data_IF_842107090127
#
_entry.id   IF_842107090127
#
_cell.length_a   1.000
_cell.length_b   1.000
_cell.length_c   1.000
_cell.angle_alpha   90.00
_cell.angle_beta   90.00
_cell.angle_gamma   90.00
#
_symmetry.space_group_name_H-M   'P 1'
#
loop_
_entity.id
_entity.type
_entity.pdbx_description
1 polymer ?
#
# COMPACT_ATOMS: atom_id res chain seq x y z
N UNK A 1 7.45 23.23 31.20
CA UNK A 1 7.81 21.64 31.14
C UNK A 1 7.48 21.80 29.38
N UNK A 2 8.37 21.23 28.55
CA UNK A 2 9.12 20.72 27.06
C UNK A 2 8.26 19.86 26.79
N UNK A 3 7.37 19.44 26.05
CA UNK A 3 7.02 17.96 25.93
C UNK A 3 7.71 17.81 24.33
N UNK A 4 7.99 16.87 23.99
CA UNK A 4 8.64 16.90 22.82
C UNK A 4 7.54 16.09 22.05
N UNK A 5 7.90 16.68 20.63
CA UNK A 5 6.88 16.53 19.55
C UNK A 5 7.40 15.23 19.38
N UNK A 6 6.21 14.28 18.97
CA UNK A 6 6.22 13.16 18.50
C UNK A 6 6.93 13.10 17.16
N UNK A 7 7.78 12.37 16.17
CA UNK A 7 8.66 12.36 15.19
C UNK A 7 8.98 11.36 15.01
N UNK A 8 8.66 10.54 13.70
CA UNK A 8 9.62 9.58 13.65
C UNK A 8 9.43 9.45 11.81
N UNK A 9 10.42 8.84 10.71
CA UNK A 9 10.28 8.81 9.46
C UNK A 9 10.83 7.20 9.14
N UNK A 10 10.19 6.42 8.46
CA UNK A 10 11.08 5.09 7.91
C UNK A 10 9.86 5.07 6.20
N UNK A 11 11.36 4.17 5.74
CA UNK A 11 10.99 3.63 4.41
C UNK A 11 11.91 2.01 4.21
N UNK A 12 10.85 1.23 3.72
CA UNK A 12 11.16 0.07 3.04
C UNK A 12 11.26 -0.41 1.97
N UNK A 13 12.26 -1.47 1.11
CA UNK A 13 11.59 -2.70 0.07
C UNK A 13 11.42 -3.72 -0.28
N UNK A 14 10.71 -4.62 -1.04
CA UNK A 14 11.42 -6.07 -0.60
C UNK A 14 11.19 -5.93 -2.18
N UNK A 15 11.86 -6.56 -2.60
CA UNK A 15 11.96 -7.09 -3.74
C UNK A 15 12.71 -8.42 -4.12
N UNK A 16 11.74 -9.49 -3.99
CA UNK A 16 11.80 -10.92 -3.93
C UNK A 16 11.38 -11.70 -5.41
N UNK A 17 11.92 -11.87 -6.52
CA UNK A 17 11.70 -12.25 -7.68
C UNK A 17 11.56 -13.89 -7.70
N UNK A 18 11.78 -14.98 -6.82
CA UNK A 18 11.11 -16.01 -6.58
C UNK A 18 9.70 -16.09 -5.70
N UNK A 19 9.59 -15.00 -4.84
CA UNK A 19 8.16 -15.26 -4.16
C UNK A 19 6.88 -14.15 -4.90
N UNK A 20 7.78 -13.43 -6.15
CA UNK A 20 6.71 -12.62 -6.85
C UNK A 20 6.29 -11.58 -5.55
N UNK A 21 7.14 -11.05 -4.62
CA UNK A 21 6.87 -10.71 -3.51
C UNK A 21 7.76 -9.25 -3.85
N UNK A 22 6.74 -7.76 -4.51
CA UNK A 22 7.43 -6.98 -4.61
C UNK A 22 6.50 -5.68 -4.13
N UNK A 23 6.90 -4.90 -2.78
CA UNK A 23 6.25 -3.64 -2.20
C UNK A 23 7.74 -3.03 -1.75
N UNK A 24 6.85 -1.55 -1.71
CA UNK A 24 7.57 -0.48 -0.78
C UNK A 24 6.35 0.22 -0.11
N UNK A 25 7.06 0.93 1.40
CA UNK A 25 6.53 1.64 2.10
C UNK A 25 7.32 2.75 2.46
N UNK A 26 6.51 4.12 2.51
CA UNK A 26 7.17 4.98 3.70
C UNK A 26 6.23 5.93 4.61
N UNK A 27 6.84 6.35 5.22
CA UNK A 27 6.00 6.94 6.37
C UNK A 27 6.42 8.08 7.26
N UNK A 28 6.00 9.10 7.41
CA UNK A 28 6.56 10.05 8.60
C UNK A 28 5.48 10.40 9.52
N UNK A 29 5.93 10.72 10.85
CA UNK A 29 5.14 11.34 11.48
C UNK A 29 5.21 12.70 12.55
N UNK A 30 4.81 13.32 12.12
CA UNK A 30 5.10 14.67 12.99
C UNK A 30 3.89 14.95 13.65
N UNK A 31 3.84 14.83 15.27
CA UNK A 31 2.86 15.34 15.49
C UNK A 31 1.79 14.47 16.14
N UNK A 32 0.40 15.01 15.61
CA UNK A 32 -0.28 14.53 15.68
C UNK A 32 -0.90 13.97 14.00
N UNK A 33 -0.04 14.02 13.17
CA UNK A 33 0.01 13.66 11.55
C UNK A 33 0.44 13.05 11.36
N UNK A 34 0.21 11.98 10.52
CA UNK A 34 0.92 10.89 9.76
C UNK A 34 0.64 10.87 8.12
N UNK A 35 1.80 10.92 7.66
CA UNK A 35 1.68 10.39 5.91
C UNK A 35 2.15 9.63 5.34
N UNK A 36 1.47 8.88 5.27
CA UNK A 36 2.53 7.35 4.13
C UNK A 36 1.99 7.33 3.01
N UNK A 37 2.90 6.43 2.36
CA UNK A 37 2.66 5.31 0.98
C UNK A 37 2.79 4.51 0.83
N UNK A 38 2.36 3.17 0.83
CA UNK A 38 2.51 2.20 0.14
C UNK A 38 2.40 1.54 -1.51
N UNK A 39 3.38 0.60 -2.19
CA UNK A 39 2.85 -0.03 -2.97
C UNK A 39 3.09 -1.63 -3.15
N UNK A 40 2.13 -2.28 -3.85
CA UNK A 40 2.03 -3.73 -3.54
C UNK A 40 1.68 -4.15 -5.31
N UNK A 41 2.49 -5.35 -5.56
CA UNK A 41 1.93 -5.85 -6.57
C UNK A 41 1.32 -7.05 -6.61
N UNK A 42 0.39 -7.07 -6.69
CA UNK A 42 -1.23 -7.87 -6.74
C UNK A 42 -1.00 -9.39 -7.27
N UNK A 43 -1.41 -10.50 -7.30
CA UNK A 43 -1.92 -11.45 -8.20
C UNK A 43 -2.13 -11.51 -8.93
N UNK A 44 -3.41 -10.52 -9.52
CA UNK A 44 -3.96 -9.90 -10.39
C UNK A 44 -2.88 -9.58 -12.03
N UNK A 45 -1.90 -9.03 -11.30
CA UNK A 45 -0.68 -8.55 -12.94
C UNK A 45 -1.23 -6.65 -12.47
N UNK A 46 -2.00 -6.65 -11.09
CA UNK A 46 -1.99 -5.40 -11.20
C UNK A 46 -0.67 -4.64 -9.90
N UNK A 47 -0.91 -3.46 -9.87
CA UNK A 47 -0.31 -2.45 -9.10
C UNK A 47 -0.78 -1.62 -7.82
N UNK A 48 -0.97 -2.20 -7.03
CA UNK A 48 -1.60 -1.14 -5.82
C UNK A 48 -1.15 0.07 -5.39
N UNK A 49 -1.10 1.06 -5.23
CA UNK A 49 -0.49 1.94 -4.40
C UNK A 49 -1.62 3.11 -3.53
N UNK A 50 -0.95 3.16 -2.45
CA UNK A 50 -2.09 3.93 -1.26
C UNK A 50 -1.11 4.82 -0.70
N UNK A 51 -1.75 6.15 -0.88
CA UNK A 51 -1.39 7.18 -0.26
C UNK A 51 -2.46 7.51 1.05
N UNK A 52 -2.02 7.45 2.11
CA UNK A 52 -2.71 7.42 2.89
C UNK A 52 -2.39 8.79 3.98
N UNK A 53 -3.02 9.94 4.65
CA UNK A 53 -2.80 10.37 5.78
C UNK A 53 -3.55 9.98 6.89
N UNK A 54 -3.21 10.26 8.41
CA UNK A 54 -3.99 10.40 9.22
C UNK A 54 -3.80 11.55 10.89
N UNK A 55 -5.08 12.31 10.74
CA UNK A 55 -5.08 13.11 11.78
C UNK A 55 -6.13 13.37 12.72
N UNK A 56 -6.11 14.16 14.38
CA UNK A 56 -6.88 14.11 15.14
C UNK A 56 -8.41 14.66 14.57
N UNK A 57 -8.40 15.32 13.12
CA UNK A 57 -9.70 16.11 13.03
C UNK A 57 -10.07 15.48 11.78
N UNK A 58 -9.18 15.01 10.75
CA UNK A 58 -9.60 14.17 9.80
C UNK A 58 -10.07 12.55 10.00
N UNK A 59 -9.18 12.42 11.31
CA UNK A 59 -8.84 10.95 10.86
C UNK A 59 -8.40 10.28 10.09
N UNK A 60 -8.35 9.15 9.40
CA UNK A 60 -7.48 8.24 8.49
C UNK A 60 -8.33 8.32 6.89
N UNK A 61 -7.46 8.80 6.48
CA UNK A 61 -7.82 8.96 4.70
C UNK A 61 -6.76 8.21 3.94
N UNK A 62 -7.53 7.79 2.78
CA UNK A 62 -6.36 7.13 1.93
C UNK A 62 -7.37 7.06 0.43
N UNK A 63 -6.19 7.56 -0.34
CA UNK A 63 -6.67 7.26 -2.05
C UNK A 63 -5.48 6.09 -2.59
N UNK A 64 -6.78 5.34 -3.18
CA UNK A 64 -6.40 3.84 -3.72
C UNK A 64 -5.93 4.08 -5.32
N UNK A 65 -5.52 4.12 -5.86
CA UNK A 65 -5.12 4.11 -7.33
C UNK A 65 -4.31 2.34 -7.32
N UNK A 66 -5.16 1.88 -8.77
CA UNK A 66 -4.27 0.43 -9.10
C UNK A 66 -4.00 0.72 -10.59
N UNK A 67 -2.90 0.44 -11.19
CA UNK A 67 -2.38 0.33 -12.11
C UNK A 67 -2.08 -0.83 -13.15
N UNK A 68 -2.33 -0.86 -13.90
CA UNK A 68 -1.96 -2.34 -15.19
C UNK A 68 -3.99 -2.55 -15.19
N UNK A 69 -3.61 -4.06 -15.83
CA UNK A 69 -5.21 -4.58 -16.32
C UNK A 69 -5.25 -5.98 -15.32
N UNK A 70 -6.01 -5.82 -14.45
CA UNK A 70 -6.47 -6.90 -13.64
C UNK A 70 -6.80 -8.34 -14.71
N UNK A 71 -6.35 -9.40 -14.56
CA UNK A 71 -6.32 -10.67 -15.23
C UNK A 71 -6.96 -11.36 -14.20
N UNK A 72 -7.90 -12.08 -13.94
CA UNK A 72 -9.01 -13.15 -13.37
C UNK A 72 -8.81 -14.66 -14.42
N UNK A 73 -8.27 -15.55 -13.98
CA UNK A 73 -8.60 -16.75 -14.75
C UNK A 73 -10.02 -17.11 -15.09
N UNK A 74 -10.43 -17.11 -15.99
CA UNK A 74 -11.81 -17.53 -16.32
C UNK A 74 -11.59 -19.22 -16.03
N UNK A 75 -12.20 -19.67 -14.96
CA UNK A 75 -12.24 -21.21 -15.03
C UNK A 75 -13.35 -21.79 -15.62
N UNK A 76 -13.40 -21.71 -16.36
CA UNK A 76 -14.19 -22.67 -17.72
C UNK A 76 -14.56 -24.01 -17.55
N UNK A 77 -15.40 -24.87 -17.25
CA UNK A 77 -16.13 -25.95 -17.18
C UNK A 77 -15.69 -26.72 -18.02
N UNK A 78 -15.27 -27.16 -18.49
CA UNK A 78 -15.24 -28.12 -20.44
C UNK A 78 -16.01 -29.22 -19.89
N UNK A 79 -18.01 -28.87 -19.62
CA UNK A 79 -17.74 -30.17 -19.23
C UNK A 79 -17.93 -30.89 -20.70
N UNK A 80 -17.10 -32.22 -20.77
CA UNK A 80 -16.83 -33.33 -21.86
C UNK A 80 -18.30 -34.08 -21.86
N UNK A 81 -19.30 -34.02 -23.14
CA UNK A 81 -20.31 -34.81 -23.20
C UNK A 81 -19.32 -36.03 -23.75
#
# INVERSE_FOLDING_TARGET
MFKAIPHYEFKYSVKDPKHHDVHEQQEHRYGNKVKGEYSLHEPDGTIRIVKYEADKENGFNAVVERKGHAIHPQHYKTYKD
#
